data_IF_378957021683
#
_entry.id   IF_378957021683
#
_cell.length_a   1.000
_cell.length_b   1.000
_cell.length_c   1.000
_cell.angle_alpha   90.00
_cell.angle_beta   90.00
_cell.angle_gamma   90.00
#
_symmetry.space_group_name_H-M   'P 1'
#
loop_
_entity.id
_entity.type
_entity.pdbx_description
1 polymer ?
#
# COMPACT_ATOMS: atom_id res chain seq x y z
N UNK A 1 10.47 14.71 8.70
CA UNK A 1 9.70 14.38 7.67
C UNK A 1 10.13 14.87 6.73
N UNK A 2 10.12 13.63 5.16
CA UNK A 2 10.46 14.11 4.17
C UNK A 2 9.19 14.79 3.43
N UNK A 3 8.69 14.62 2.91
CA UNK A 3 7.02 14.95 2.83
C UNK A 3 6.75 16.56 3.35
N UNK A 4 5.69 16.59 2.43
CA UNK A 4 5.31 17.84 3.21
C UNK A 4 4.14 18.15 4.23
N UNK A 5 3.76 19.31 4.62
CA UNK A 5 2.69 18.75 5.77
C UNK A 5 1.57 18.67 5.47
N UNK A 6 1.14 17.62 5.43
CA UNK A 6 -0.62 17.43 5.26
C UNK A 6 -1.57 18.28 5.89
N UNK A 7 -2.36 18.98 4.99
CA UNK A 7 -3.47 19.31 6.08
C UNK A 7 -4.35 18.61 7.17
N UNK A 8 -4.24 19.18 8.47
CA UNK A 8 -4.96 18.36 9.66
C UNK A 8 -6.61 18.10 9.27
N UNK A 9 -6.84 19.06 8.75
CA UNK A 9 -8.48 18.94 8.33
C UNK A 9 -8.81 17.64 7.70
N UNK A 10 -7.96 16.60 6.62
CA UNK A 10 -8.14 15.33 6.25
C UNK A 10 -8.13 14.23 8.17
N UNK A 11 -6.97 14.65 8.67
CA UNK A 11 -7.16 13.82 10.04
C UNK A 11 -8.35 13.72 11.37
N UNK A 12 -8.77 15.27 10.48
CA UNK A 12 -10.14 15.57 11.74
C UNK A 12 -11.63 15.01 11.26
N UNK A 13 -11.53 14.76 9.44
CA UNK A 13 -12.44 14.65 8.93
C UNK A 13 -12.30 12.60 8.79
N UNK A 14 -11.24 12.21 9.18
CA UNK A 14 -11.05 10.71 9.44
C UNK A 14 -11.76 10.47 10.42
N UNK A 15 -10.84 11.07 11.83
CA UNK A 15 -11.42 10.58 13.26
C UNK A 15 -13.18 11.11 12.93
N UNK A 16 -13.74 11.58 12.62
CA UNK A 16 -15.08 11.84 12.74
C UNK A 16 -16.05 10.74 11.88
N UNK A 17 -15.57 9.92 11.01
CA UNK A 17 -16.40 8.96 10.62
C UNK A 17 -16.08 7.91 11.25
N UNK A 18 -14.34 8.19 11.86
CA UNK A 18 -14.46 6.55 12.59
C UNK A 18 -15.43 7.17 14.01
N UNK A 19 -15.37 7.70 14.58
CA UNK A 19 -16.05 7.50 15.77
C UNK A 19 -17.66 8.08 15.85
N UNK A 20 -18.10 8.44 14.34
CA UNK A 20 -19.65 8.14 14.28
C UNK A 20 -19.91 6.55 13.70
N UNK A 21 -18.68 5.89 13.55
CA UNK A 21 -19.29 4.70 13.73
C UNK A 21 -19.20 3.47 14.68
N UNK A 22 -18.66 4.37 16.28
CA UNK A 22 -18.30 3.61 17.33
C UNK A 22 -19.66 3.61 18.08
N UNK A 23 -19.85 2.49 18.93
CA UNK A 23 -20.78 2.05 19.41
C UNK A 23 -21.20 3.20 20.84
N UNK A 24 -22.09 4.03 21.48
CA UNK A 24 -22.22 4.68 22.51
C UNK A 24 -21.20 4.17 23.70
N UNK A 25 -21.16 5.29 24.47
CA UNK A 25 -20.04 5.19 25.87
C UNK A 25 -19.03 4.63 25.52
N UNK A 26 -18.41 4.57 24.08
CA UNK A 26 -16.65 3.27 23.90
C UNK A 26 -15.74 4.34 23.89
N UNK A 27 -14.48 3.57 24.35
CA UNK A 27 -13.27 4.33 24.00
C UNK A 27 -12.37 3.99 23.19
N UNK A 28 -11.60 4.46 21.98
CA UNK A 28 -11.11 3.73 21.02
C UNK A 28 -9.40 4.52 21.69
N UNK A 29 -8.38 2.71 21.59
CA UNK A 29 -6.85 3.88 21.41
C UNK A 29 -5.88 2.82 20.58
N UNK A 30 -5.64 4.00 19.63
CA UNK A 30 -4.65 3.38 18.56
C UNK A 30 -3.12 3.73 19.48
N UNK A 31 -1.81 3.08 18.89
CA UNK A 31 -0.69 3.05 19.58
C UNK A 31 0.43 3.18 18.18
N UNK A 32 1.25 3.79 18.31
CA UNK A 32 2.46 3.76 17.57
C UNK A 32 3.53 2.37 17.27
N UNK A 33 3.33 2.15 16.22
CA UNK A 33 4.30 0.72 15.94
C UNK A 33 5.53 1.09 17.28
N UNK A 34 6.56 -0.26 17.74
CA UNK A 34 7.23 -0.31 17.72
C UNK A 34 9.04 0.49 17.05
N UNK A 35 9.79 1.00 17.88
CA UNK A 35 11.26 0.78 17.06
C UNK A 35 12.12 -0.44 17.26
N UNK A 36 12.19 -1.03 15.78
CA UNK A 36 12.75 -2.22 15.83
C UNK A 36 13.89 -2.65 15.91
N UNK A 37 14.83 -3.34 17.10
CA UNK A 37 15.85 -4.13 17.16
C UNK A 37 16.81 -4.36 16.38
N UNK A 38 17.61 -4.13 15.50
CA UNK A 38 18.63 -4.71 14.84
C UNK A 38 19.55 -5.67 15.47
N UNK A 39 20.50 -4.86 16.05
CA UNK A 39 21.98 -5.10 17.06
C UNK A 39 22.13 -4.04 17.61
N UNK A 40 22.93 -4.43 18.87
CA UNK A 40 22.97 -2.90 19.82
C UNK A 40 22.55 -2.07 20.55
N UNK A 41 22.72 -1.39 19.97
CA UNK A 41 21.84 0.62 19.52
C UNK A 41 21.26 0.37 18.36
N UNK A 42 21.20 -0.36 17.37
CA UNK A 42 20.77 0.07 16.06
C UNK A 42 19.70 -0.65 15.93
N UNK A 43 18.63 0.37 15.29
CA UNK A 43 17.13 0.05 14.79
C UNK A 43 16.57 -0.09 13.23
N UNK A 44 15.82 -0.44 13.00
CA UNK A 44 15.31 -0.45 11.36
C UNK A 44 14.52 1.07 11.61
N UNK A 45 14.85 1.37 10.57
CA UNK A 45 14.07 2.76 10.24
C UNK A 45 12.37 3.14 10.48
N UNK A 46 11.99 4.15 11.71
CA UNK A 46 10.56 4.06 12.41
C UNK A 46 9.96 4.28 11.15
N UNK A 47 8.77 2.99 11.06
CA UNK A 47 7.46 3.27 10.18
C UNK A 47 6.10 3.17 11.20
N UNK A 48 5.49 4.18 11.23
CA UNK A 48 4.04 4.73 11.84
C UNK A 48 2.97 3.66 11.69
N UNK A 49 2.46 3.07 12.24
CA UNK A 49 1.06 2.52 12.89
C UNK A 49 0.16 2.84 11.51
N UNK A 50 -0.20 2.24 10.29
CA UNK A 50 -0.93 3.12 9.05
C UNK A 50 -2.82 3.69 10.02
N UNK A 51 -2.79 3.07 10.91
CA UNK A 51 -4.05 3.39 11.71
C UNK A 51 -4.19 4.72 12.24
N UNK A 52 -3.04 4.70 13.39
CA UNK A 52 -2.91 6.17 14.40
C UNK A 52 -2.12 7.03 13.16
N UNK A 53 -1.81 7.32 12.09
CA UNK A 53 -1.44 8.19 11.19
C UNK A 53 -2.47 8.25 10.14
N UNK A 54 -3.55 7.48 9.57
CA UNK A 54 -5.24 7.75 9.03
C UNK A 54 -5.82 8.75 9.86
N UNK A 55 -5.91 8.41 11.16
CA UNK A 55 -6.41 8.93 12.20
C UNK A 55 -6.20 10.60 12.49
N UNK A 56 -4.52 10.65 12.75
CA UNK A 56 -3.66 11.89 13.44
C UNK A 56 -2.62 12.66 12.94
N UNK A 57 -2.49 11.90 11.50
CA UNK A 57 -0.61 12.29 11.07
C UNK A 57 -0.10 12.37 11.60
N UNK A 58 -0.02 12.06 12.68
CA UNK A 58 1.35 11.79 13.81
C UNK A 58 1.80 10.40 13.07
N UNK A 59 3.41 10.85 12.63
CA UNK A 59 4.25 10.24 12.13
C UNK A 59 5.86 9.92 13.00
N UNK A 60 5.44 9.64 13.98
CA UNK A 60 6.29 9.40 15.59
C UNK A 60 6.11 9.09 16.06
N UNK A 61 7.42 7.93 16.32
CA UNK A 61 7.12 6.99 17.69
C UNK A 61 6.90 7.60 19.11
N UNK A 62 6.47 5.69 20.20
CA UNK A 62 5.79 6.76 21.24
C UNK A 62 4.75 7.67 21.40
N UNK A 63 3.90 7.42 20.05
CA UNK A 63 2.25 8.29 20.18
C UNK A 63 1.69 7.31 20.45
N UNK A 64 0.10 7.59 21.00
CA UNK A 64 -0.92 6.91 21.25
C UNK A 64 -1.96 7.68 20.80
N UNK A 65 -3.29 7.66 20.84
CA UNK A 65 -4.22 7.88 20.11
C UNK A 65 -5.63 7.72 20.95
N UNK A 66 -6.50 8.29 21.74
CA UNK A 66 -7.69 8.35 22.43
C UNK A 66 -8.66 9.10 22.31
N UNK A 67 -9.62 8.19 21.61
CA UNK A 67 -11.13 8.75 21.34
C UNK A 67 -12.11 8.26 22.19
N UNK A 68 -13.14 9.05 22.33
CA UNK A 68 -13.92 9.33 23.39
C UNK A 68 -15.21 10.09 23.37
N UNK A 69 -16.11 9.64 22.05
CA UNK A 69 -16.97 10.62 21.54
C UNK A 69 -18.11 11.27 22.50
N UNK A 70 -18.18 10.06 23.39
CA UNK A 70 -19.38 10.85 24.14
C UNK A 70 -18.61 11.25 25.71
N UNK A 71 -17.75 11.44 25.82
CA UNK A 71 -16.52 11.99 27.22
C UNK A 71 -17.59 12.88 27.68
N UNK A 72 -17.57 13.68 28.58
CA UNK A 72 -18.16 14.38 29.73
C UNK A 72 -17.80 15.68 29.22
N UNK A 73 -16.70 16.06 28.61
CA UNK A 73 -15.72 17.10 28.57
C UNK A 73 -15.29 17.04 27.21
N UNK A 74 -15.49 18.15 26.51
CA UNK A 74 -14.86 18.19 25.17
C UNK A 74 -13.31 18.10 25.05
N UNK A 75 -12.28 18.48 26.00
CA UNK A 75 -11.05 18.33 26.22
C UNK A 75 -11.00 16.68 26.42
N UNK A 76 -11.88 15.84 26.38
CA UNK A 76 -11.50 14.44 26.54
C UNK A 76 -11.67 13.73 25.51
N UNK A 77 -12.98 14.42 24.54
CA UNK A 77 -13.02 13.33 23.41
C UNK A 77 -11.95 12.96 22.21
N UNK A 78 -10.79 13.89 21.85
CA UNK A 78 -9.63 13.29 21.37
C UNK A 78 -8.68 13.73 22.05
N UNK A 79 -7.79 13.02 22.46
CA UNK A 79 -6.24 13.09 23.18
C UNK A 79 -5.52 12.36 22.49
N UNK A 80 -4.17 13.17 22.29
CA UNK A 80 -3.27 12.64 21.69
C UNK A 80 -1.79 12.85 22.83
N UNK A 81 -1.35 11.53 22.81
CA UNK A 81 0.04 11.08 24.50
C UNK A 81 0.92 11.15 23.16
N UNK A 82 2.31 12.22 23.75
CA UNK A 82 3.33 11.69 23.01
C UNK A 82 4.51 12.20 23.65
N UNK A 83 5.72 10.85 23.67
CA UNK A 83 6.85 11.08 24.33
C UNK A 83 7.22 12.79 24.44
N UNK A 84 7.77 12.94 25.53
CA UNK A 84 7.99 13.71 26.34
C UNK A 84 9.27 14.63 25.36
N UNK A 85 9.83 16.20 24.99
CA UNK A 85 10.53 15.83 24.44
C UNK A 85 11.68 17.61 25.43
N UNK A 86 12.56 17.32 25.35
CA UNK A 86 13.45 18.38 26.11
C UNK A 86 14.67 18.47 25.42
N UNK A 87 15.46 19.64 25.68
CA UNK A 87 16.48 20.43 25.18
C UNK A 87 17.43 18.77 24.74
N UNK A 88 17.92 17.98 26.12
CA UNK A 88 19.03 16.68 26.08
C UNK A 88 18.19 16.25 24.81
N UNK A 89 17.13 15.78 24.87
CA UNK A 89 16.54 14.35 23.74
C UNK A 89 16.99 15.18 22.32
N UNK A 90 16.89 16.12 22.29
CA UNK A 90 16.72 16.85 20.93
C UNK A 90 18.40 16.79 20.95
N UNK A 91 18.92 17.00 21.00
CA UNK A 91 20.34 16.60 20.56
C UNK A 91 21.01 15.55 20.45
N UNK A 92 20.34 14.50 21.09
CA UNK A 92 20.62 12.96 20.80
C UNK A 92 20.11 12.10 19.75
N UNK A 93 18.68 12.80 19.99
CA UNK A 93 17.29 12.29 18.87
C UNK A 93 16.66 12.85 18.03
N UNK A 94 17.18 14.31 17.57
CA UNK A 94 16.86 15.45 17.13
C UNK A 94 14.98 15.76 17.56
N UNK A 95 15.04 16.97 17.12
CA UNK A 95 13.18 17.33 17.40
C UNK A 95 12.39 16.97 17.69
N UNK A 96 11.73 16.18 18.60
CA UNK A 96 9.95 15.64 18.70
C UNK A 96 9.13 16.41 18.50
N UNK A 97 8.28 16.34 18.45
CA UNK A 97 6.87 16.86 18.25
C UNK A 97 6.89 17.84 19.64
N UNK A 98 6.58 19.20 19.44
CA UNK A 98 6.00 19.82 20.68
C UNK A 98 4.40 19.74 20.78
N UNK A 99 3.38 19.76 21.62
CA UNK A 99 2.54 19.74 21.84
C UNK A 99 1.51 20.55 20.47
N UNK A 100 2.15 22.03 20.77
CA UNK A 100 1.45 23.22 19.60
C UNK A 100 1.68 22.55 17.98
N UNK A 101 2.90 21.65 18.27
CA UNK A 101 3.21 21.08 16.78
C UNK A 101 2.30 19.83 16.50
N UNK A 102 2.37 19.18 17.32
CA UNK A 102 1.20 17.78 17.46
C UNK A 102 0.08 18.89 16.59
N UNK A 103 -0.59 19.46 17.56
CA UNK A 103 -1.65 20.16 17.13
C UNK A 103 -1.96 20.92 15.83
N UNK A 104 -1.34 21.09 15.14
CA UNK A 104 -0.85 21.68 14.07
C UNK A 104 -0.76 20.43 12.88
N UNK A 105 -0.12 19.45 13.29
CA UNK A 105 -0.56 17.62 12.20
C UNK A 105 -1.87 17.23 12.12
N UNK A 106 -1.94 17.36 14.04
CA UNK A 106 -3.56 16.51 14.25
C UNK A 106 -4.94 17.43 13.96
N UNK A 107 -5.07 18.55 14.56
CA UNK A 107 -5.71 18.84 14.73
C UNK A 107 -6.32 18.65 16.30
N UNK A 108 -5.60 17.83 16.65
CA UNK A 108 -6.21 17.65 18.28
C UNK A 108 -5.52 18.59 19.32
N UNK A 109 -6.68 19.41 20.03
CA UNK A 109 -6.04 20.25 21.14
C UNK A 109 -5.60 19.56 22.34
N UNK A 110 -6.10 18.67 22.75
CA UNK A 110 -5.63 17.77 24.26
C UNK A 110 -4.48 16.66 23.77
N UNK A 111 -3.26 17.57 24.59
CA UNK A 111 -1.92 17.06 23.87
C UNK A 111 -1.37 16.55 25.52
N UNK A 112 -0.92 15.47 25.64
CA UNK A 112 -0.22 14.91 26.97
C UNK A 112 0.78 14.47 26.99
N UNK A 113 1.97 14.02 27.81
CA UNK A 113 3.04 13.32 27.56
C UNK A 113 2.70 11.73 27.95
N UNK A 114 3.51 11.09 27.29
CA UNK A 114 2.84 9.59 27.46
C UNK A 114 2.96 8.95 28.84
N UNK A 115 3.63 8.91 29.78
CA UNK A 115 3.18 9.05 31.30
C UNK A 115 2.28 9.15 31.54
N UNK A 116 1.31 10.19 31.42
CA UNK A 116 0.01 10.64 31.74
C UNK A 116 -1.19 9.51 31.23
N UNK A 117 -0.95 8.76 30.06
CA UNK A 117 -1.51 8.04 29.28
C UNK A 117 -2.29 6.98 30.07
N UNK A 118 -2.07 6.25 31.57
CA UNK A 118 -2.37 5.15 32.33
C UNK A 118 -3.65 5.80 33.67
N UNK A 119 -3.32 7.00 33.80
CA UNK A 119 -3.92 7.81 34.58
C UNK A 119 -4.88 8.20 34.27
N UNK A 120 -4.86 8.82 32.43
CA UNK A 120 -6.15 9.30 31.87
C UNK A 120 -6.96 7.99 31.77
N UNK A 121 -6.31 6.99 31.04
CA UNK A 121 -7.08 6.36 30.57
C UNK A 121 -8.19 5.44 31.73
N UNK A 122 -7.48 5.01 32.80
CA UNK A 122 -8.32 4.95 34.03
C UNK A 122 -9.48 5.75 34.44
N UNK A 123 -8.89 7.44 34.16
CA UNK A 123 -10.01 7.90 34.48
C UNK A 123 -11.43 8.20 33.47
N UNK A 124 -10.86 7.66 32.16
CA UNK A 124 -12.30 7.40 31.22
C UNK A 124 -12.85 6.08 31.61
N UNK A 125 -12.16 4.78 31.84
CA UNK A 125 -12.66 3.82 31.76
C UNK A 125 -13.47 3.45 32.78
N UNK A 126 -13.67 4.70 34.13
CA UNK A 126 -14.59 4.47 34.69
C UNK A 126 -16.02 4.73 34.39
N UNK A 127 -16.29 5.65 33.33
CA UNK A 127 -17.16 6.06 32.88
C UNK A 127 -17.78 5.20 31.30
N UNK A 128 -16.56 4.81 30.79
CA UNK A 128 -16.86 3.94 29.41
C UNK A 128 -17.67 2.37 29.66
N UNK A 129 -17.82 2.09 28.81
CA UNK A 129 -18.32 0.59 29.05
C UNK A 129 -17.98 -0.13 27.66
N UNK A 130 -17.19 0.31 26.74
CA UNK A 130 -16.18 -0.32 25.93
C UNK A 130 -15.23 0.10 25.04
N UNK A 131 -14.17 -0.81 24.96
CA UNK A 131 -12.91 -0.60 24.56
C UNK A 131 -13.38 -1.10 23.23
N UNK A 132 -12.68 0.03 21.96
CA UNK A 132 -12.05 -0.78 20.65
C UNK A 132 -10.90 -0.45 20.92
N UNK A 133 -10.16 -1.99 20.97
CA UNK A 133 -9.37 -2.54 20.39
C UNK A 133 -8.55 -2.27 18.99
N UNK A 134 -7.31 -2.14 18.56
CA UNK A 134 -6.61 -2.08 17.26
C UNK A 134 -5.95 -3.49 16.86
N UNK A 135 -6.09 -4.08 16.40
CA UNK A 135 -5.05 -5.48 15.67
C UNK A 135 -4.87 -5.43 14.94
N UNK A 136 -3.97 -6.35 14.28
CA UNK A 136 -3.72 -6.35 12.74
C UNK A 136 -4.36 -7.58 12.10
N UNK A 137 -5.84 -6.94 11.91
CA UNK A 137 -6.79 -8.24 11.29
C UNK A 137 -6.84 -8.52 10.13
N UNK A 138 -5.69 -7.56 8.99
CA UNK A 138 -5.49 -8.07 7.45
C UNK A 138 -5.60 -9.69 7.09
N UNK A 139 -6.49 -9.98 6.24
CA UNK A 139 -6.28 -11.18 6.10
C UNK A 139 -5.14 -11.75 5.59
N UNK A 140 -4.09 -10.65 4.73
CA UNK A 140 -2.60 -11.01 4.27
C UNK A 140 -1.57 -11.07 5.80
N UNK A 141 -1.76 -10.64 6.95
CA UNK A 141 -0.95 -10.24 7.71
C UNK A 141 -0.73 -11.37 8.89
N UNK A 142 0.97 -11.53 8.49
CA UNK A 142 1.55 -12.52 9.13
C UNK A 142 2.52 -11.80 10.10
N UNK A 143 1.97 -11.61 11.61
CA UNK A 143 2.37 -11.57 13.04
C UNK A 143 3.06 -12.51 13.40
N UNK A 144 4.36 -12.83 13.48
CA UNK A 144 5.15 -13.75 14.57
C UNK A 144 5.69 -13.22 16.06
N UNK A 145 6.13 -11.75 15.77
CA UNK A 145 6.95 -10.80 17.06
C UNK A 145 5.48 -10.21 17.86
N UNK A 146 5.43 -10.28 18.97
CA UNK A 146 3.92 -9.64 19.61
C UNK A 146 4.56 -7.90 19.63
N UNK A 147 3.90 -7.53 18.57
CA UNK A 147 3.36 -5.48 18.59
C UNK A 147 2.64 -4.79 19.81
N UNK A 148 3.36 -3.69 19.99
CA UNK A 148 3.01 -2.79 20.92
C UNK A 148 1.13 -2.91 20.87
N UNK A 149 0.54 -2.89 20.22
CA UNK A 149 -1.32 -3.06 19.90
C UNK A 149 -1.04 -4.44 20.91
N UNK A 150 -0.39 -5.40 20.56
CA UNK A 150 -0.87 -7.15 21.04
C UNK A 150 -0.46 -7.07 22.57
N UNK A 151 0.28 -5.98 23.06
CA UNK A 151 0.70 -5.89 24.23
C UNK A 151 -0.06 -5.02 25.02
N UNK A 152 -0.51 -3.94 24.93
CA UNK A 152 -1.77 -3.09 25.23
C UNK A 152 -2.70 -3.62 25.31
N UNK A 153 -3.02 -4.52 24.01
CA UNK A 153 -4.78 -5.55 24.36
C UNK A 153 -4.61 -6.75 25.76
N UNK A 154 -3.09 -7.16 25.87
CA UNK A 154 -3.11 -8.20 27.17
C UNK A 154 -3.42 -7.32 28.39
N UNK A 155 -2.48 -5.98 28.56
CA UNK A 155 -2.21 -5.29 29.13
C UNK A 155 -3.72 -5.01 29.86
N UNK A 156 -4.79 -4.26 28.48
CA UNK A 156 -6.43 -3.73 29.16
C UNK A 156 -7.11 -5.05 29.33
N UNK A 157 -7.07 -6.34 29.26
CA UNK A 157 -8.22 -7.44 29.08
C UNK A 157 -7.66 -7.71 31.41
N UNK A 158 -6.47 -7.23 31.52
CA UNK A 158 -5.86 -7.81 32.62
C UNK A 158 -6.39 -6.87 33.53
N UNK A 159 -6.38 -5.80 33.50
CA UNK A 159 -6.99 -4.67 34.55
C UNK A 159 -8.36 -3.82 34.31
N UNK A 160 -9.00 -4.44 33.35
CA UNK A 160 -10.59 -4.00 32.79
C UNK A 160 -11.24 -5.01 32.26
N UNK A 161 -11.49 -6.52 33.59
CA UNK A 161 -12.06 -7.37 32.86
C UNK A 161 -13.80 -7.27 33.13
N UNK A 162 -13.93 -6.17 33.35
CA UNK A 162 -15.27 -5.82 33.31
C UNK A 162 -16.14 -5.05 32.51
N UNK A 163 -14.72 -4.35 31.54
CA UNK A 163 -15.51 -3.80 30.14
C UNK A 163 -15.56 -4.37 29.03
N UNK A 164 -16.73 -4.49 28.05
CA UNK A 164 -16.86 -4.81 26.75
C UNK A 164 -15.83 -4.54 26.25
N UNK A 165 -15.41 -5.50 24.98
CA UNK A 165 -14.51 -4.99 23.90
C UNK A 165 -15.03 -5.19 22.19
N UNK A 166 -14.57 -4.21 21.63
CA UNK A 166 -14.86 -4.29 20.27
C UNK A 166 -13.65 -3.97 19.19
N UNK A 167 -13.99 -4.34 18.07
CA UNK A 167 -12.84 -4.47 17.43
C UNK A 167 -13.11 -2.64 15.96
N UNK A 168 -11.67 -2.18 16.02
CA UNK A 168 -11.71 -1.08 15.31
C UNK A 168 -11.16 -1.51 13.57
N UNK A 169 -10.86 -2.51 13.47
CA UNK A 169 -11.20 -2.97 12.21
C UNK A 169 -12.04 -2.98 11.63
N UNK A 170 -13.06 -4.09 11.49
CA UNK A 170 -13.97 -3.36 10.40
C UNK A 170 -14.54 -1.91 10.64
N UNK A 171 -14.58 -0.95 11.33
CA UNK A 171 -14.59 0.16 10.64
C UNK A 171 -13.72 0.77 9.80
N UNK A 172 -12.27 0.88 10.24
CA UNK A 172 -11.03 1.01 9.20
C UNK A 172 -11.14 0.76 8.31
N UNK A 173 -11.34 -0.65 7.62
CA UNK A 173 -11.62 -1.25 6.88
C UNK A 173 -12.65 -0.51 5.97
N UNK A 174 -14.38 -0.29 5.98
CA UNK A 174 -15.01 0.93 5.17
C UNK A 174 -14.19 1.86 5.35
N UNK A 175 -13.90 2.95 6.40
CA UNK A 175 -13.55 4.38 6.14
C UNK A 175 -12.32 4.82 4.91
N UNK A 176 -11.44 3.50 5.58
CA UNK A 176 -10.29 3.66 4.68
C UNK A 176 -10.72 2.93 3.13
N UNK A 177 -10.96 2.21 3.08
CA UNK A 177 -11.40 1.74 1.28
C UNK A 177 -11.67 2.84 0.35
N UNK A 178 -12.56 3.82 0.82
CA UNK A 178 -13.00 4.95 0.52
C UNK A 178 -11.76 6.17 0.56
N UNK A 179 -11.23 6.97 -0.13
CA UNK A 179 -10.44 8.07 -0.34
C UNK A 179 -10.85 8.95 -0.36
N UNK A 180 -10.47 10.05 0.57
CA UNK A 180 -11.04 11.72 0.27
C UNK A 180 -9.97 12.13 -0.91
N UNK A 181 -10.44 12.92 -1.20
CA UNK A 181 -9.82 13.50 -2.44
C UNK A 181 -8.14 13.91 -2.09
N UNK A 182 -8.24 14.60 -1.05
CA UNK A 182 -6.64 14.60 -0.20
C UNK A 182 -5.74 13.67 -0.18
N UNK A 183 -6.30 12.34 0.26
CA UNK A 183 -5.66 11.21 -0.19
C UNK A 183 -5.41 10.88 -1.35
N UNK A 184 -6.50 10.87 -2.68
CA UNK A 184 -6.01 10.60 -3.94
C UNK A 184 -4.93 11.56 -4.72
N UNK A 185 -4.37 12.73 -3.94
CA UNK A 185 -3.62 13.33 -4.29
C UNK A 185 -2.12 13.37 -3.63
N UNK A 186 -2.25 12.50 -2.53
CA UNK A 186 -1.21 11.82 -2.25
C UNK A 186 -0.78 10.53 -2.56
N UNK A 187 -1.56 9.69 -3.27
CA UNK A 187 -0.99 8.84 -4.04
C UNK A 187 -0.78 8.92 -5.17
N UNK A 188 -1.45 10.13 -5.89
CA UNK A 188 -1.21 10.75 -7.34
C UNK A 188 0.31 11.34 -6.82
N UNK A 189 1.00 11.43 -6.13
CA UNK A 189 2.39 12.20 -5.61
C UNK A 189 3.24 11.09 -5.73
N UNK A 190 3.06 10.21 -5.06
CA UNK A 190 3.50 8.97 -5.16
C UNK A 190 3.42 8.17 -6.42
N UNK A 191 2.60 8.02 -7.40
CA UNK A 191 2.91 7.81 -8.67
C UNK A 191 3.79 8.99 -9.73
N UNK A 192 3.68 10.41 -9.43
CA UNK A 192 4.27 10.79 -9.88
C UNK A 192 5.72 10.70 -9.46
N UNK A 193 6.07 10.55 -8.57
CA UNK A 193 7.76 10.30 -8.32
C UNK A 193 8.35 8.80 -8.96
N UNK A 194 7.09 7.37 -9.24
CA UNK A 194 7.34 6.09 -9.30
C UNK A 194 8.11 6.64 -10.91
N UNK A 195 6.80 7.63 -11.83
CA UNK A 195 6.95 8.14 -12.91
C UNK A 195 8.71 8.54 -13.41
N UNK A 196 9.08 9.56 -12.04
CA UNK A 196 10.49 9.89 -12.40
C UNK A 196 11.27 9.15 -12.83
N UNK A 197 11.52 7.74 -10.92
CA UNK A 197 12.17 6.75 -11.32
C UNK A 197 11.87 5.81 -12.74
N UNK A 198 11.07 5.59 -12.98
CA UNK A 198 10.94 4.92 -14.13
C UNK A 198 11.60 5.33 -15.35
N UNK A 199 11.27 6.91 -15.92
CA UNK A 199 11.79 7.27 -16.78
C UNK A 199 13.58 7.63 -16.65
N UNK A 200 13.68 7.31 -15.37
CA UNK A 200 15.53 7.41 -15.43
C UNK A 200 15.98 6.15 -15.70
N UNK A 201 15.26 5.25 -15.21
CA UNK A 201 15.75 3.88 -15.69
C UNK A 201 15.62 3.29 -16.95
N UNK A 202 15.15 4.12 -18.08
CA UNK A 202 14.89 3.56 -19.86
C UNK A 202 16.03 3.79 -20.09
N UNK A 203 17.17 5.05 -20.12
CA UNK A 203 18.36 4.91 -20.76
C UNK A 203 19.35 4.32 -19.80
N UNK A 204 18.97 3.63 -18.79
CA UNK A 204 20.54 3.56 -17.94
C UNK A 204 20.39 2.05 -18.13
N UNK A 205 19.17 1.19 -18.43
CA UNK A 205 18.88 -0.26 -18.79
C UNK A 205 19.65 -1.15 -19.72
N UNK A 206 20.24 -1.43 -20.05
CA UNK A 206 21.51 -2.18 -21.10
C UNK A 206 22.13 -3.79 -20.75
N UNK A 207 22.09 -3.99 -21.58
CA UNK A 207 23.17 -5.80 -21.28
C UNK A 207 24.65 -5.54 -20.35
N UNK A 208 24.72 -6.36 -19.36
CA UNK A 208 25.41 -6.11 -18.08
C UNK A 208 25.69 -5.45 -17.29
N UNK A 209 24.64 -4.68 -17.23
CA UNK A 209 23.61 -3.89 -15.53
C UNK A 209 23.37 -4.64 -15.03
N UNK A 210 23.12 -4.69 -13.83
CA UNK A 210 22.81 -5.68 -12.67
C UNK A 210 21.76 -5.03 -12.29
N UNK A 211 20.87 -5.92 -11.40
CA UNK A 211 19.91 -5.97 -11.10
C UNK A 211 19.89 -4.65 -9.73
N UNK A 212 20.81 -5.24 -8.77
CA UNK A 212 21.28 -3.86 -8.08
C UNK A 212 21.20 -2.21 -8.20
N UNK A 213 22.12 -2.55 -9.68
CA UNK A 213 22.47 -0.85 -10.05
C UNK A 213 21.01 -0.45 -10.33
N UNK A 214 20.07 -1.02 -11.01
CA UNK A 214 18.76 -0.61 -10.90
C UNK A 214 18.37 -0.09 -10.24
N UNK A 215 18.09 -0.75 -8.86
CA UNK A 215 17.61 -0.51 -7.71
C UNK A 215 17.72 0.64 -6.92
N UNK A 216 19.89 0.84 -7.52
CA UNK A 216 20.43 2.16 -6.73
C UNK A 216 19.60 3.67 -7.75
N UNK A 217 19.69 3.47 -8.53
CA UNK A 217 18.93 3.87 -9.75
C UNK A 217 17.51 4.76 -9.22
N UNK A 218 16.66 3.79 -9.33
CA UNK A 218 15.45 3.83 -8.37
C UNK A 218 15.30 4.84 -6.75
N UNK A 219 15.97 3.98 -6.19
CA UNK A 219 16.14 4.56 -4.88
C UNK A 219 16.54 5.86 -4.45
N UNK A 220 17.90 6.55 -5.41
CA UNK A 220 18.27 7.52 -5.73
C UNK A 220 17.16 8.76 -6.64
N UNK A 221 16.23 8.48 -7.01
CA UNK A 221 15.26 8.88 -7.63
C UNK A 221 14.16 9.19 -6.55
N UNK A 222 13.45 8.16 -6.27
CA UNK A 222 12.75 8.53 -4.82
C UNK A 222 13.12 9.10 -3.72
N UNK A 223 14.22 8.98 -3.26
CA UNK A 223 14.89 9.67 -2.01
C UNK A 223 14.99 11.09 -2.56
N UNK A 224 15.37 11.96 -3.65
CA UNK A 224 15.62 13.48 -4.00
C UNK A 224 13.91 13.88 -4.09
N UNK A 225 13.01 13.29 -4.38
CA UNK A 225 11.90 13.59 -4.71
C UNK A 225 10.67 13.56 -3.20
N UNK A 226 11.53 13.58 -2.31
CA UNK A 226 10.96 13.13 -0.87
C UNK A 226 9.91 12.08 -0.55
N UNK A 227 10.38 11.39 -1.05
CA UNK A 227 9.63 9.68 -0.46
C UNK A 227 10.99 9.48 0.31
N UNK A 228 10.84 8.05 1.42
CA UNK A 228 11.53 7.73 2.13
C UNK A 228 12.11 6.60 1.59
N UNK A 229 11.65 6.24 0.22
CA UNK A 229 12.05 5.42 -0.31
C UNK A 229 11.05 4.34 -1.40
N UNK A 230 10.84 2.91 -1.34
CA UNK A 230 9.98 2.06 -1.88
C UNK A 230 9.04 1.73 -0.87
N UNK A 231 8.01 1.26 -1.67
CA UNK A 231 6.60 1.36 -0.70
C UNK A 231 6.09 -0.50 -0.49
N UNK A 232 7.02 -1.22 -1.09
CA UNK A 232 7.40 -2.22 -0.60
C UNK A 232 9.10 -2.86 -1.09
N UNK A 233 9.80 -4.41 -0.68
CA UNK A 233 10.59 -4.49 -1.44
C UNK A 233 10.30 -4.42 -3.06
N UNK A 234 11.61 -4.28 -3.51
CA UNK A 234 11.44 -4.17 -4.89
C UNK A 234 11.61 -5.51 -5.47
N UNK A 235 10.72 -5.58 -6.85
CA UNK A 235 10.92 -6.93 -7.83
C UNK A 235 12.03 -6.19 -8.73
N UNK A 236 13.24 -6.76 -9.00
CA UNK A 236 13.82 -6.20 -10.11
C UNK A 236 14.34 -7.81 -10.99
N UNK A 237 13.69 -8.36 -11.58
CA UNK A 237 13.48 -9.40 -12.24
C UNK A 237 13.75 -9.89 -13.76
N UNK A 238 15.22 -10.15 -14.15
CA UNK A 238 15.95 -10.49 -15.27
C UNK A 238 15.43 -11.69 -15.66
N UNK A 239 15.16 -11.95 -17.28
CA UNK A 239 15.20 -13.18 -17.70
C UNK A 239 14.13 -14.29 -17.13
N UNK A 240 14.28 -15.24 -16.69
CA UNK A 240 13.80 -15.94 -16.14
C UNK A 240 13.14 -15.96 -15.00
N UNK A 241 14.17 -14.79 -13.91
CA UNK A 241 13.77 -14.88 -12.58
C UNK A 241 12.20 -13.73 -12.66
N UNK A 242 11.73 -13.31 -13.66
CA UNK A 242 10.30 -12.76 -13.83
C UNK A 242 9.43 -14.08 -13.61
N UNK A 243 9.76 -15.03 -13.87
CA UNK A 243 8.92 -16.10 -13.18
C UNK A 243 8.52 -16.66 -11.94
N UNK A 244 9.38 -15.94 -10.91
CA UNK A 244 9.50 -15.93 -9.71
C UNK A 244 8.42 -14.59 -9.27
N UNK A 245 6.97 -14.79 -8.91
CA UNK A 245 6.17 -13.68 -8.79
C UNK A 245 6.91 -12.61 -7.49
N UNK A 246 7.37 -12.83 -6.46
CA UNK A 246 8.02 -12.34 -5.49
C UNK A 246 9.66 -12.60 -5.66
N UNK A 247 10.43 -11.92 -6.58
CA UNK A 247 11.75 -11.73 -6.61
C UNK A 247 12.52 -11.34 -5.96
N UNK A 248 12.97 -11.63 -5.42
CA UNK A 248 13.78 -10.15 -4.37
C UNK A 248 15.30 -9.94 -4.39
N UNK A 249 16.09 -10.87 -4.87
CA UNK A 249 17.67 -11.08 -4.56
C UNK A 249 18.25 -9.66 -5.58
N UNK A 250 17.75 -10.02 -6.54
CA UNK A 250 18.22 -8.29 -7.12
C UNK A 250 19.70 -8.60 -7.78
N UNK A 251 20.23 -9.72 -7.58
CA UNK A 251 21.65 -9.87 -7.90
C UNK A 251 22.03 -10.40 -8.81
N UNK A 252 21.71 -10.65 -9.88
CA UNK A 252 21.73 -11.12 -11.22
C UNK A 252 22.19 -9.81 -12.58
N UNK A 253 23.11 -9.98 -13.17
CA UNK A 253 23.43 -9.09 -14.66
C UNK A 253 22.11 -9.96 -15.58
N UNK A 254 21.83 -8.15 -16.32
CA UNK A 254 21.04 -8.49 -17.04
C UNK A 254 21.48 -8.70 -18.31
N UNK A 255 21.86 -9.88 -19.18
CA UNK A 255 21.54 -10.24 -20.73
C UNK A 255 20.97 -9.55 -21.83
N UNK A 256 21.92 -9.44 -22.67
CA UNK A 256 21.18 -9.09 -24.32
C UNK A 256 19.81 -9.68 -24.48
N UNK A 257 19.13 -9.88 -24.64
CA UNK A 257 17.30 -10.65 -25.66
C UNK A 257 16.97 -10.45 -24.32
N UNK A 258 17.56 -10.76 -22.87
CA UNK A 258 16.29 -10.95 -21.76
C UNK A 258 15.14 -9.73 -21.52
N UNK A 259 13.65 -9.61 -21.13
CA UNK A 259 13.23 -8.67 -20.64
C UNK A 259 13.60 -8.80 -19.37
N UNK A 260 13.00 -7.83 -18.70
CA UNK A 260 13.26 -7.49 -17.26
C UNK A 260 12.01 -6.45 -16.62
N UNK A 261 11.41 -7.53 -15.32
CA UNK A 261 10.02 -7.33 -14.54
C UNK A 261 10.81 -6.20 -13.83
N UNK A 262 9.97 -5.39 -13.83
CA UNK A 262 10.30 -4.10 -12.93
C UNK A 262 9.40 -3.98 -12.06
N UNK A 263 8.90 -4.33 -11.07
CA UNK A 263 7.91 -4.35 -9.91
C UNK A 263 8.25 -2.92 -8.78
N UNK A 264 8.04 -2.06 -8.88
CA UNK A 264 8.89 -1.33 -8.20
C UNK A 264 8.05 0.07 -8.22
N UNK A 265 7.74 1.08 -6.42
CA UNK A 265 7.16 1.84 -6.51
C UNK A 265 7.49 2.82 -5.51
N UNK A 266 7.14 3.85 -5.52
CA UNK A 266 7.84 4.77 -4.17
C UNK A 266 6.61 4.73 -2.93
N UNK A 267 6.55 5.29 -2.00
CA UNK A 267 5.95 6.16 -1.17
C UNK A 267 5.99 7.76 -1.21
N UNK A 268 4.56 8.23 -0.71
CA UNK A 268 4.74 9.36 -0.02
C UNK A 268 3.64 9.94 0.97
N UNK A 269 4.47 10.15 2.05
CA UNK A 269 3.56 10.71 3.13
C UNK A 269 3.18 9.15 3.65
N UNK A 270 3.24 8.10 3.64
CA UNK A 270 2.78 6.87 3.89
C UNK A 270 2.10 6.87 3.01
N UNK A 271 1.34 7.40 2.32
CA UNK A 271 0.67 6.51 0.76
C UNK A 271 2.07 5.68 -0.19
N UNK A 272 1.38 4.59 -0.52
CA UNK A 272 1.94 3.67 -1.61
C UNK A 272 1.65 3.82 -3.06
N UNK A 273 2.67 3.62 -3.93
CA UNK A 273 2.01 3.40 -5.29
C UNK A 273 2.68 1.88 -5.64
N UNK A 274 2.19 1.62 -6.62
CA UNK A 274 2.35 -0.10 -7.23
C UNK A 274 1.85 0.15 -8.72
N UNK A 275 3.19 -0.09 -8.83
CA UNK A 275 3.93 -0.27 -10.55
C UNK A 275 4.62 -1.12 -10.84
N UNK A 276 4.13 -1.68 -11.84
CA UNK A 276 4.65 -3.29 -12.58
C UNK A 276 5.23 -2.67 -14.35
N UNK A 277 6.12 -2.88 -14.82
CA UNK A 277 6.17 -2.67 -15.91
C UNK A 277 7.41 -3.71 -16.56
N UNK A 278 7.54 -4.04 -17.59
CA UNK A 278 8.41 -4.87 -18.24
C UNK A 278 9.00 -4.25 -19.62
N UNK A 279 10.02 -4.81 -19.23
CA UNK A 279 11.12 -3.96 -20.69
C UNK A 279 12.09 -4.68 -21.13
N UNK A 280 12.71 -4.41 -22.08
CA UNK A 280 14.00 -5.14 -23.03
C UNK A 280 14.73 -4.58 -22.47
N UNK A 281 16.23 -5.58 -22.15
CA UNK A 281 17.59 -5.08 -21.25
C UNK A 281 17.90 -4.28 -22.40
N UNK A 282 17.97 -5.36 -23.76
CA UNK A 282 18.80 -4.50 -24.89
C UNK A 282 18.38 -3.23 -25.84
N UNK A 283 16.96 -2.59 -25.07
CA UNK A 283 15.99 -1.79 -25.79
C UNK A 283 15.35 -1.78 -27.11
N UNK A 284 14.86 -3.37 -27.05
CA UNK A 284 13.90 -3.90 -28.35
C UNK A 284 13.38 -5.19 -27.88
N UNK A 285 12.04 -5.45 -28.13
CA UNK A 285 11.24 -6.79 -27.75
C UNK A 285 11.46 -7.24 -29.01
N UNK A 286 12.05 -8.93 -29.25
CA UNK A 286 11.14 -9.51 -29.98
C UNK A 286 9.76 -9.68 -29.93
N UNK A 287 9.28 -10.00 -31.80
CA UNK A 287 7.90 -10.15 -31.92
C UNK A 287 7.16 -11.26 -31.08
N UNK A 288 8.10 -12.49 -30.35
CA UNK A 288 7.39 -13.11 -29.49
C UNK A 288 6.79 -12.24 -28.35
N UNK A 289 8.11 -11.15 -27.80
CA UNK A 289 7.87 -10.56 -26.65
C UNK A 289 6.63 -9.85 -26.64
N UNK A 290 6.75 -9.07 -27.85
CA UNK A 290 5.75 -8.00 -28.32
C UNK A 290 4.09 -8.45 -28.24
N UNK A 291 4.27 -10.00 -28.84
CA UNK A 291 3.05 -10.74 -28.99
C UNK A 291 2.41 -10.77 -27.34
N UNK A 292 2.95 -11.10 -26.83
CA UNK A 292 3.04 -11.74 -24.99
C UNK A 292 2.52 -10.13 -24.43
N UNK A 293 3.68 -9.25 -24.29
CA UNK A 293 3.49 -7.85 -24.00
C UNK A 293 1.76 -7.13 -24.31
N UNK A 294 1.52 -7.19 -25.81
CA UNK A 294 0.42 -6.87 -26.10
C UNK A 294 -1.04 -7.56 -25.30
N UNK A 295 -0.85 -9.23 -25.29
CA UNK A 295 -1.99 -9.49 -24.72
C UNK A 295 -2.27 -8.70 -23.29
N UNK A 296 -1.05 -9.22 -22.56
CA UNK A 296 -0.95 -8.65 -21.15
C UNK A 296 -1.47 -7.44 -20.90
N UNK A 297 -1.28 -5.99 -21.94
CA UNK A 297 -1.83 -4.82 -21.80
C UNK A 297 -2.99 -4.52 -22.05
N UNK A 298 -3.58 -5.79 -23.04
CA UNK A 298 -5.01 -5.25 -23.64
C UNK A 298 -5.47 -6.46 -22.27
N UNK A 299 -5.67 -7.32 -21.58
CA UNK A 299 -6.11 -7.79 -20.42
C UNK A 299 -5.83 -6.72 -18.92
N UNK A 300 -5.11 -5.99 -19.03
CA UNK A 300 -4.94 -4.48 -18.01
C UNK A 300 -6.41 -3.75 -18.77
N UNK A 301 -6.06 -3.43 -19.43
CA UNK A 301 -7.00 -2.26 -20.31
C UNK A 301 -8.72 -2.73 -20.03
N UNK A 302 -9.13 -3.74 -20.36
CA UNK A 302 -9.99 -4.55 -20.30
C UNK A 302 -10.12 -4.39 -18.63
N UNK A 303 -9.49 -4.79 -17.75
CA UNK A 303 -9.68 -5.33 -16.43
C UNK A 303 -10.02 -3.94 -15.96
N UNK A 304 -9.12 -2.52 -16.46
CA UNK A 304 -9.35 -0.93 -15.93
C UNK A 304 -10.68 -1.05 -16.06
N UNK A 305 -11.40 -0.88 -17.19
CA UNK A 305 -12.66 -0.62 -17.41
C UNK A 305 -13.89 -1.54 -16.70
N UNK A 306 -13.69 -2.37 -16.07
CA UNK A 306 -14.42 -3.35 -15.35
C UNK A 306 -14.15 -2.29 -13.94
N UNK A 307 -13.70 -1.97 -13.42
CA UNK A 307 -13.61 -1.27 -11.76
C UNK A 307 -14.17 0.24 -11.76
N UNK A 308 -15.74 -0.06 -12.19
CA UNK A 308 -17.10 0.82 -11.93
C UNK A 308 -17.73 0.10 -10.44
N UNK A 309 -18.46 1.07 -9.56
CA UNK A 309 -19.42 1.16 -8.66
C UNK A 309 -20.14 0.17 -9.13
N UNK A 310 -20.54 -0.50 -8.17
CA UNK A 310 -21.39 -1.87 -8.24
C UNK A 310 -20.70 -2.92 -8.15
N UNK A 311 -19.82 -2.89 -8.75
CA UNK A 311 -19.02 -4.10 -9.23
C UNK A 311 -18.38 -5.33 -7.95
N UNK A 312 -18.86 -6.62 -7.82
CA UNK A 312 -18.49 -7.20 -7.26
C UNK A 312 -16.83 -8.17 -7.17
N UNK A 313 -16.63 -7.96 -6.50
CA UNK A 313 -14.77 -8.30 -6.50
C UNK A 313 -14.41 -10.21 -7.41
N UNK A 314 -15.44 -10.95 -6.73
CA UNK A 314 -15.85 -12.71 -7.43
C UNK A 314 -15.66 -12.11 -8.49
N UNK A 315 -16.84 -11.00 -9.16
CA UNK A 315 -17.27 -10.64 -10.27
C UNK A 315 -16.23 -10.71 -11.62
N UNK A 316 -15.93 -9.41 -10.53
CA UNK A 316 -14.49 -8.76 -11.75
C UNK A 316 -13.85 -9.60 -11.73
N UNK A 317 -12.82 -10.50 -11.30
CA UNK A 317 -11.85 -11.88 -11.37
C UNK A 317 -12.18 -12.59 -12.63
N UNK A 318 -13.48 -12.93 -12.76
CA UNK A 318 -14.21 -14.40 -13.45
C UNK A 318 -13.95 -13.46 -15.08
N UNK A 319 -14.34 -12.51 -15.10
CA UNK A 319 -14.46 -11.35 -16.43
C UNK A 319 -13.19 -11.59 -16.83
N UNK A 320 -12.06 -10.81 -15.65
CA UNK A 320 -10.72 -10.71 -16.46
C UNK A 320 -10.32 -12.20 -17.08
N UNK A 321 -10.57 -13.39 -15.79
CA UNK A 321 -9.87 -14.30 -16.40
C UNK A 321 -10.41 -15.22 -18.01
N UNK A 322 -11.33 -14.79 -17.90
CA UNK A 322 -12.04 -14.61 -19.49
C UNK A 322 -11.12 -14.07 -20.48
N UNK A 323 -10.93 -12.99 -20.14
CA UNK A 323 -10.39 -12.64 -21.57
C UNK A 323 -8.79 -13.19 -21.37
N UNK A 324 -8.48 -12.88 -20.08
CA UNK A 324 -7.03 -13.61 -20.34
C UNK A 324 -7.06 -15.21 -20.83
N UNK A 325 -8.29 -16.04 -21.04
CA UNK A 325 -8.35 -16.88 -21.69
C UNK A 325 -8.09 -16.85 -22.98
N UNK A 326 -9.11 -15.82 -23.36
CA UNK A 326 -8.93 -15.71 -25.30
C UNK A 326 -7.48 -14.74 -25.69
N UNK A 327 -6.85 -14.39 -25.06
CA UNK A 327 -4.97 -14.08 -24.87
C UNK A 327 -4.37 -15.06 -25.07
N UNK A 328 -4.28 -16.03 -24.13
CA UNK A 328 -3.44 -17.11 -24.17
C UNK A 328 -4.22 -17.80 -25.29
N UNK A 329 -5.06 -18.49 -25.73
CA UNK A 329 -5.34 -19.35 -26.62
C UNK A 329 -4.92 -18.41 -27.93
N UNK A 330 -5.11 -17.51 -27.97
CA UNK A 330 -4.25 -16.62 -29.59
C UNK A 330 -3.24 -16.67 -29.20
N UNK A 331 -2.41 -16.83 -28.46
CA UNK A 331 -0.97 -16.91 -28.43
C UNK A 331 -0.32 -18.22 -28.28
N UNK A 332 -0.84 -19.30 -28.29
CA UNK A 332 -1.15 -20.76 -28.31
C UNK A 332 -0.49 -21.29 -27.14
N UNK A 333 -0.81 -20.82 -25.93
CA UNK A 333 0.02 -21.10 -25.07
C UNK A 333 -1.37 -22.49 -24.36
N UNK A 334 -2.59 -21.98 -24.57
CA UNK A 334 -3.63 -22.95 -24.00
C UNK A 334 -4.24 -23.51 -25.51
N UNK A 335 -4.52 -24.38 -25.11
CA UNK A 335 -5.78 -25.09 -26.18
C UNK A 335 -7.16 -24.92 -26.39
N UNK A 336 -8.14 -25.34 -27.08
CA UNK A 336 -9.30 -25.57 -26.95
C UNK A 336 -10.03 -26.61 -25.71
N UNK A 337 -9.30 -27.16 -25.94
CA UNK A 337 -9.32 -29.08 -25.20
C UNK A 337 -9.03 -28.94 -23.79
N UNK A 338 -7.94 -27.74 -23.17
CA UNK A 338 -7.51 -27.18 -22.16
C UNK A 338 -8.46 -26.72 -21.11
N UNK A 339 -8.95 -25.39 -21.90
CA UNK A 339 -10.64 -25.02 -21.59
C UNK A 339 -11.60 -25.79 -21.62
N UNK A 340 -11.85 -26.55 -21.97
CA UNK A 340 -13.09 -27.50 -22.15
C UNK A 340 -12.72 -28.10 -21.17
N UNK A 341 -11.85 -29.20 -20.50
CA UNK A 341 -11.68 -30.04 -19.09
C UNK A 341 -11.03 -29.34 -18.34
N UNK A 342 -11.48 -27.64 -18.24
CA UNK A 342 -10.61 -27.46 -17.05
C UNK A 342 -10.86 -27.45 -15.60
N UNK A 343 -10.10 -27.12 -14.65
CA UNK A 343 -10.99 -27.54 -13.61
C UNK A 343 -11.66 -25.84 -12.68
N UNK A 344 -12.69 -25.88 -13.03
CA UNK A 344 -13.99 -24.75 -12.61
C UNK A 344 -12.74 -23.79 -11.91
N UNK A 345 -12.48 -24.50 -9.66
CA UNK A 345 -11.65 -23.88 -9.18
C UNK A 345 -10.22 -24.01 -9.67
N UNK A 346 -9.99 -24.27 -10.56
CA UNK A 346 -8.10 -23.68 -11.39
C UNK A 346 -8.16 -23.82 -12.55
N UNK A 347 -8.88 -22.55 -13.13
CA UNK A 347 -9.06 -22.57 -14.50
C UNK A 347 -8.03 -22.60 -15.80
N UNK A 348 -8.26 -23.04 -16.68
CA UNK A 348 -6.50 -23.37 -17.70
C UNK A 348 -5.48 -22.14 -17.66
N UNK A 349 -6.40 -20.84 -17.86
CA UNK A 349 -5.57 -19.40 -18.00
C UNK A 349 -4.31 -19.46 -16.60
N UNK A 350 -4.36 -20.00 -15.34
CA UNK A 350 -3.95 -20.03 -14.28
C UNK A 350 -2.63 -20.52 -14.62
N UNK A 351 -2.47 -21.38 -15.31
CA UNK A 351 -1.10 -21.79 -15.56
C UNK A 351 -0.57 -21.06 -16.08
N UNK A 352 -0.65 -20.22 -16.35
CA UNK A 352 0.24 -18.60 -16.89
C UNK A 352 -0.26 -17.28 -16.33
N UNK A 353 -0.88 -17.47 -15.55
CA UNK A 353 -1.53 -16.23 -14.50
C UNK A 353 -2.20 -16.91 -13.62
N UNK A 354 -1.72 -16.82 -12.29
CA UNK A 354 -2.03 -17.81 -11.05
C UNK A 354 -2.44 -17.06 -10.39
N UNK A 355 -2.06 -15.68 -10.13
CA UNK A 355 -2.50 -14.39 -9.08
C UNK A 355 -3.20 -13.87 -9.49
N UNK A 356 -4.23 -12.87 -8.34
CA UNK A 356 -4.86 -11.66 -8.66
C UNK A 356 -4.75 -10.92 -9.61
N UNK A 357 -6.01 -10.35 -10.30
CA UNK A 357 -5.69 -9.36 -10.86
C UNK A 357 -5.18 -7.99 -10.44
N UNK A 358 -6.27 -7.68 -9.21
CA UNK A 358 -5.76 -6.35 -8.31
C UNK A 358 -5.85 -6.53 -6.82
N UNK A 359 -6.08 -5.52 -6.22
CA UNK A 359 -5.85 -5.65 -4.30
C UNK A 359 -6.50 -3.89 -4.19
N UNK A 360 -6.49 -3.62 -3.11
CA UNK A 360 -6.86 -2.06 -2.74
C UNK A 360 -5.65 -1.76 -2.40
N UNK A 361 -5.67 -0.23 -2.78
CA UNK A 361 -4.11 0.47 -2.30
C UNK A 361 -5.02 1.59 -1.65
N UNK A 362 -3.47 2.21 -0.38
CA UNK A 362 -3.52 3.57 0.07
C UNK A 362 -2.49 3.44 0.78
N UNK A 363 -2.67 3.70 2.10
CA UNK A 363 -1.70 3.49 3.08
C UNK A 363 -0.53 2.37 3.51
N UNK A 364 -1.30 0.85 2.93
CA UNK A 364 -0.94 0.04 2.56
C UNK A 364 -0.76 -0.35 1.55
N UNK A 365 0.31 -1.00 0.85
CA UNK A 365 0.46 -1.66 -0.39
C UNK A 365 -0.61 -2.25 -0.81
N UNK A 366 -0.84 -3.40 0.01
CA UNK A 366 -2.27 -4.41 0.21
C UNK A 366 -3.15 -3.58 1.08
N UNK A 367 -3.82 -2.69 0.78
CA UNK A 367 -5.35 -1.77 1.78
C UNK A 367 -6.18 -2.54 2.02
N UNK A 368 -6.64 -1.82 3.00
CA UNK A 368 -8.04 -2.41 3.83
C UNK A 368 -9.03 -2.24 2.80
N UNK A 369 -10.14 -3.50 2.30
CA UNK A 369 -11.58 -3.15 1.56
C UNK A 369 -11.66 -4.53 2.34
N UNK A 370 -13.18 -4.32 1.84
CA UNK A 370 -14.42 -5.51 2.38
C UNK A 370 -14.45 -6.22 1.00
N UNK A 371 -13.87 -7.37 0.21
CA UNK A 371 -14.18 -8.01 -0.79
C UNK A 371 -15.41 -8.58 -1.00
N UNK A 372 -15.95 -8.77 -0.39
CA UNK A 372 -17.58 -9.33 -0.42
C UNK A 372 -18.41 -8.00 -0.40
N UNK A 373 -18.21 -6.54 -0.52
CA UNK A 373 -18.86 -5.23 -0.74
C UNK A 373 -18.80 -5.00 -2.17
N UNK A 374 -19.71 -4.54 -3.09
CA UNK A 374 -19.10 -4.06 -4.25
C UNK A 374 -18.77 -2.65 -4.36
N UNK A 375 -17.90 -2.41 -5.09
CA UNK A 375 -17.16 -1.05 -5.68
C UNK A 375 -17.64 0.11 -5.46
N UNK A 376 -16.94 0.69 -4.95
CA UNK A 376 -17.98 2.40 -4.85
C UNK A 376 -16.82 3.48 -5.04
N UNK A 377 -17.32 4.63 -6.04
CA UNK A 377 -16.28 5.37 -6.04
C UNK A 377 -15.15 6.20 -5.23
N UNK A 378 -14.31 5.95 -5.66
CA UNK A 378 -13.05 6.78 -4.37
C UNK A 378 -12.76 5.55 -3.61
N UNK A 379 -12.84 4.12 -4.58
CA UNK A 379 -11.73 3.43 -3.95
C UNK A 379 -10.86 3.07 -4.91
N UNK A 380 -9.74 2.69 -4.46
CA UNK A 380 -8.01 2.78 -5.52
C UNK A 380 -8.02 1.35 -5.71
N UNK A 381 -7.46 1.13 -6.45
CA UNK A 381 -7.10 -0.15 -6.87
C UNK A 381 -5.80 -0.86 -7.42
N UNK A 382 -5.07 -1.74 -7.72
CA UNK A 382 -4.15 -1.95 -8.44
C UNK A 382 -4.61 -3.15 -9.84
N UNK A 383 -3.59 -2.44 -10.93
CA UNK A 383 -4.48 -3.19 -12.48
C UNK A 383 -3.42 -4.46 -12.73
N UNK A 384 -2.81 -5.34 -12.29
CA UNK A 384 -1.89 -6.01 -12.06
C UNK A 384 -1.42 -7.34 -13.11
N UNK A 385 -2.07 -7.79 -14.33
CA UNK A 385 -2.98 -8.33 -14.57
C UNK A 385 -0.60 -9.20 -15.34
N UNK A 386 -0.76 -10.38 -15.75
CA UNK A 386 1.00 -11.13 -16.11
C UNK A 386 0.63 -12.47 -16.62
N UNK A 387 1.77 -12.82 -17.77
CA UNK A 387 1.29 -13.78 -18.26
C UNK A 387 3.59 -14.19 -17.89
N UNK A 388 3.37 -15.62 -17.68
CA UNK A 388 4.66 -16.13 -16.91
C UNK A 388 5.07 -17.30 -18.05
N UNK A 389 5.95 -17.65 -18.93
CA UNK A 389 6.49 -18.54 -19.25
C UNK A 389 7.57 -19.04 -18.91
N UNK A 390 8.07 -20.01 -18.30
CA UNK A 390 9.13 -20.67 -17.40
C UNK A 390 9.57 -21.28 -18.80
N UNK A 391 8.73 -21.84 -19.67
CA UNK A 391 9.98 -22.73 -20.86
C UNK A 391 10.43 -21.39 -21.84
N UNK A 392 9.94 -20.61 -22.10
CA UNK A 392 10.21 -19.31 -23.13
C UNK A 392 10.99 -18.30 -22.16
N UNK A 393 11.27 -18.49 -21.09
CA UNK A 393 12.62 -17.71 -19.89
C UNK A 393 12.29 -16.21 -19.53
N UNK A 394 10.98 -16.14 -19.83
CA UNK A 394 10.72 -14.68 -19.18
C UNK A 394 9.16 -15.11 -18.83
N UNK A 395 8.84 -13.94 -18.34
CA UNK A 395 6.96 -13.06 -17.46
C UNK A 395 7.22 -12.03 -18.01
N UNK A 396 5.93 -11.14 -18.18
CA UNK A 396 5.70 -10.24 -18.32
C UNK A 396 4.15 -9.79 -17.20
N UNK A 397 4.26 -8.71 -16.17
CA UNK A 397 3.49 -7.95 -15.44
C UNK A 397 2.99 -6.44 -15.82
N UNK A 398 2.32 -6.05 -15.95
CA UNK A 398 1.69 -4.43 -16.45
C UNK A 398 0.65 -4.60 -15.63
N UNK A 399 1.02 -2.79 -14.49
CA UNK A 399 0.26 -2.48 -13.21
C UNK A 399 0.15 -1.09 -13.63
N UNK A 400 -0.98 -0.81 -12.51
CA UNK A 400 -1.35 0.65 -13.04
C UNK A 400 -2.00 0.73 -11.61
N UNK A 401 -2.43 1.95 -11.14
CA UNK A 401 -2.81 2.38 -9.83
C UNK A 401 -4.51 3.27 -10.64
N UNK A 402 -5.53 3.08 -10.27
CA UNK A 402 -6.54 3.65 -10.51
C UNK A 402 -7.58 3.56 -9.74
N UNK A 403 -8.40 4.64 -9.60
CA UNK A 403 -9.29 5.24 -8.86
C UNK A 403 -10.78 4.95 -9.25
N UNK A 404 -11.68 4.65 -9.05
CA UNK A 404 -12.83 3.94 -9.01
C UNK A 404 -14.00 5.61 -9.02
N UNK A 405 -14.24 5.83 -10.68
CA UNK A 405 -14.67 6.66 -11.04
C UNK A 405 -16.45 6.95 -10.15
N UNK A 406 -17.09 7.67 -9.80
CA UNK A 406 -18.54 7.40 -9.96
C UNK A 406 -19.47 7.77 -10.58
N UNK A 407 -18.95 8.37 -12.20
CA UNK A 407 -19.55 7.92 -13.61
C UNK A 407 -17.96 8.12 -14.70
N UNK A 408 -18.66 7.54 -15.83
CA UNK A 408 -17.52 7.35 -16.73
C UNK A 408 -16.53 6.61 -16.46
N UNK A 409 -15.30 6.30 -17.11
CA UNK A 409 -14.17 5.46 -16.62
C UNK A 409 -13.38 5.42 -15.84
N UNK A 410 -12.91 4.29 -15.29
CA UNK A 410 -11.95 4.67 -14.23
C UNK A 410 -10.88 6.19 -14.44
N UNK A 411 -10.29 6.29 -13.62
CA UNK A 411 -9.17 7.25 -13.63
C UNK A 411 -7.80 6.71 -12.75
N UNK A 412 -6.94 6.56 -14.04
CA UNK A 412 -5.44 6.07 -13.80
C UNK A 412 -4.48 6.85 -13.28
N UNK A 413 -4.24 6.80 -12.12
CA UNK A 413 -3.40 7.66 -11.44
C UNK A 413 -1.39 7.81 -11.87
N UNK A 414 -1.67 6.50 -13.10
CA UNK A 414 -0.10 6.00 -13.47
C UNK A 414 -0.55 6.61 -15.35
N UNK A 415 -1.50 7.36 -15.85
CA UNK A 415 -1.77 7.52 -17.14
C UNK A 415 -0.19 8.21 -17.69
N UNK A 416 0.42 8.85 -17.29
CA UNK A 416 1.77 9.72 -17.72
C UNK A 416 3.01 8.26 -17.76
N UNK A 417 2.91 7.33 -17.36
CA UNK A 417 4.21 6.42 -17.42
C UNK A 417 4.39 5.20 -18.33
N UNK A 418 5.56 5.60 -18.94
CA UNK A 418 5.36 4.53 -20.02
C UNK A 418 5.24 3.32 -20.46
N UNK A 419 4.12 2.74 -20.93
CA UNK A 419 3.80 1.43 -21.38
C UNK A 419 3.50 1.07 -22.51
N UNK A 420 3.40 1.69 -23.30
CA UNK A 420 3.06 1.42 -25.16
C UNK A 420 4.98 0.43 -25.53
N UNK A 421 4.52 -0.31 -26.47
CA UNK A 421 6.22 -1.01 -26.68
C UNK A 421 6.77 0.20 -27.19
N UNK A 422 6.74 0.75 -28.54
CA UNK A 422 7.57 1.83 -29.20
C UNK A 422 7.56 2.67 -28.35
N UNK A 423 6.51 2.95 -27.63
CA UNK A 423 6.87 4.48 -26.90
C UNK A 423 8.72 3.73 -25.77
N UNK A 424 8.50 2.86 -25.27
CA UNK A 424 9.33 2.19 -24.29
C UNK A 424 10.47 2.21 -25.19
N UNK A 425 10.43 1.02 -25.97
CA UNK A 425 11.67 1.34 -27.37
C UNK A 425 12.23 2.49 -27.66
N UNK A 426 11.08 3.77 -27.79
CA UNK A 426 11.86 4.76 -28.36
C UNK A 426 12.74 5.46 -27.20
N UNK A 427 12.01 5.58 -25.66
CA UNK A 427 12.93 6.19 -24.39
C UNK A 427 14.25 5.22 -24.13
N UNK A 428 14.57 3.95 -24.81
CA UNK A 428 15.27 3.20 -24.21
C UNK A 428 16.54 3.54 -25.00
N UNK A 429 16.38 4.00 -26.34
CA UNK A 429 17.37 4.65 -27.40
C UNK A 429 17.47 5.93 -27.45
N UNK A 430 16.82 6.97 -26.87
CA UNK A 430 17.12 8.29 -27.05
C UNK A 430 18.33 8.50 -26.43
#
# INVERSE_FOLDING_TARGET
MKYHQINSALFVKNRRKFTAEMKPNSVAVFNSNDIYPISADSTLPFEQHRDIFYLSGVDQEESILLLYPDAPYESQKEILFLKETSEHIAIWEGEKLTKERAFQVSGIRTVYWLQDFHKVLNEMMTYADTMYINTNEHYRAVVETETREARFVKWWKENYPAHNVAKSNPILQRIRSIKESEEIDLLQHACDITEKGFRRLLPFVKPNVTEYEIEAELIHEFIRNRSKGFAYTPIIASGNNANVLHYIENNQQCKAGDLILLDVAAEYANYSSDMTRTIPVSGKFSERQKAVYNAVLKVKNEATKMLTPGTLWKQYHIEVGKVMTSELLGLGLIDKADVQNENPEWPAYKKYFMHGTSHHLGLNTHDYGLLHEPMKANMVFTVEPGIYIPAEGFGIRLEDNVVVQEKGEPFNLMRNIPIEVDEIESLMNS
#
